data_IF_172633737456
#
_entry.id   IF_172633737456
#
_cell.length_a   1.000
_cell.length_b   1.000
_cell.length_c   1.000
_cell.angle_alpha   90.00
_cell.angle_beta   90.00
_cell.angle_gamma   90.00
#
_symmetry.space_group_name_H-M   'P 1'
#
loop_
_entity.id
_entity.type
_entity.pdbx_description
1 polymer ?
#
# COMPACT_ATOMS: atom_id res chain seq x y z
N UNK A 1 35.34 14.73 -10.02
CA UNK A 1 34.39 15.63 -9.77
C UNK A 1 33.38 14.88 -10.05
N UNK A 2 32.63 14.78 -8.90
CA UNK A 2 31.45 13.87 -8.40
C UNK A 2 30.42 14.08 -9.69
N UNK A 3 29.93 12.66 -10.22
CA UNK A 3 29.09 12.48 -10.95
C UNK A 3 27.89 11.58 -10.67
N UNK A 4 27.56 11.36 -9.55
CA UNK A 4 26.35 10.54 -8.95
C UNK A 4 25.35 11.50 -7.82
N UNK A 5 24.54 12.37 -8.86
CA UNK A 5 24.30 13.23 -7.86
C UNK A 5 22.43 13.31 -8.61
N UNK A 6 21.64 12.27 -9.08
CA UNK A 6 20.81 12.20 -9.85
C UNK A 6 19.43 11.33 -9.68
N UNK A 7 19.80 10.21 -8.64
CA UNK A 7 18.90 9.32 -7.88
C UNK A 7 18.44 9.68 -6.61
N UNK A 8 18.10 11.02 -5.63
CA UNK A 8 17.74 10.94 -4.69
C UNK A 8 16.57 12.17 -4.50
N UNK A 9 15.47 12.07 -5.44
CA UNK A 9 14.63 13.24 -5.63
C UNK A 9 12.76 12.17 -6.72
N UNK A 10 12.60 11.59 -5.19
CA UNK A 10 11.24 11.12 -5.43
C UNK A 10 10.75 9.95 -4.20
N UNK A 11 10.79 9.99 -3.30
CA UNK A 11 10.80 9.22 -2.02
C UNK A 11 11.00 10.36 -0.73
N UNK A 12 10.95 11.33 -1.07
CA UNK A 12 11.12 12.15 0.38
C UNK A 12 10.52 13.43 0.67
N UNK A 13 9.39 13.54 -0.04
CA UNK A 13 8.17 14.44 0.21
C UNK A 13 6.67 14.45 0.42
N UNK A 14 6.67 13.56 1.00
CA UNK A 14 5.02 12.33 1.84
C UNK A 14 5.60 12.00 3.32
N UNK A 15 6.77 12.55 3.83
CA UNK A 15 7.05 12.21 5.42
C UNK A 15 7.28 13.31 6.10
N UNK A 16 6.40 14.69 5.46
CA UNK A 16 6.43 16.32 5.81
C UNK A 16 5.57 16.33 6.45
N UNK A 17 4.23 15.95 6.71
CA UNK A 17 3.50 16.91 7.21
C UNK A 17 1.69 16.11 7.26
N UNK A 18 2.20 15.51 8.96
CA UNK A 18 1.17 15.12 9.66
C UNK A 18 1.55 13.51 10.32
N UNK A 19 2.31 13.80 11.15
CA UNK A 19 2.89 12.78 11.99
C UNK A 19 3.11 12.75 13.62
N UNK A 20 1.73 13.58 14.40
CA UNK A 20 1.87 13.57 15.94
C UNK A 20 0.63 12.97 16.24
N UNK A 21 1.21 11.30 17.43
CA UNK A 21 0.50 10.60 17.65
C UNK A 21 -0.47 9.94 16.55
N UNK A 22 -0.23 8.46 16.81
CA UNK A 22 -0.72 7.17 16.46
C UNK A 22 0.11 6.15 16.12
N UNK A 23 0.18 5.67 16.91
CA UNK A 23 1.30 4.04 16.96
C UNK A 23 0.95 3.12 15.74
N UNK A 24 0.14 3.23 15.19
CA UNK A 24 -0.73 1.58 14.42
C UNK A 24 -0.19 2.06 13.23
N UNK A 25 0.02 3.12 12.19
CA UNK A 25 0.07 2.73 10.96
C UNK A 25 1.54 3.95 10.62
N UNK A 26 3.03 4.03 10.62
CA UNK A 26 3.24 4.65 10.33
C UNK A 26 3.81 4.42 8.93
N UNK A 27 4.68 5.39 8.07
CA UNK A 27 4.62 5.54 6.82
C UNK A 27 5.63 4.48 6.70
N UNK A 28 6.57 3.67 6.92
CA UNK A 28 7.23 2.42 7.12
C UNK A 28 6.01 1.60 7.45
N UNK A 29 4.79 1.30 8.04
CA UNK A 29 4.55 0.04 8.12
C UNK A 29 3.17 0.06 6.70
N UNK A 30 2.95 0.90 6.38
CA UNK A 30 1.64 1.24 5.21
C UNK A 30 2.83 0.90 3.60
N UNK A 31 4.40 1.58 4.11
CA UNK A 31 5.20 1.20 2.59
C UNK A 31 5.33 -0.51 3.26
N UNK A 32 5.59 -1.19 3.71
CA UNK A 32 5.40 -2.65 4.45
C UNK A 32 4.55 -3.00 3.63
N UNK A 33 3.17 -3.00 4.09
CA UNK A 33 2.55 -3.79 3.77
C UNK A 33 1.14 -3.62 2.27
N UNK A 34 1.57 -2.22 1.70
CA UNK A 34 1.43 -2.10 0.59
C UNK A 34 2.29 -3.13 -0.28
N UNK A 35 4.16 -3.46 0.08
CA UNK A 35 4.83 -4.48 -0.71
C UNK A 35 4.21 -5.90 -0.40
N UNK A 36 3.79 -6.09 0.86
CA UNK A 36 3.33 -7.38 0.92
C UNK A 36 2.31 -7.78 0.78
N UNK A 37 1.54 -6.73 0.12
CA UNK A 37 0.22 -6.79 -0.54
C UNK A 37 0.49 -7.28 -2.37
N UNK A 38 1.48 -6.32 -2.48
CA UNK A 38 1.85 -6.75 -4.17
C UNK A 38 2.50 -7.84 -4.20
N UNK A 39 3.13 -8.22 -3.10
CA UNK A 39 4.10 -9.70 -3.44
C UNK A 39 2.95 -10.99 -3.35
N UNK A 40 1.75 -10.76 -2.06
CA UNK A 40 0.81 -11.11 -2.23
C UNK A 40 -0.51 -11.51 -3.68
N UNK A 41 -0.46 -10.20 -4.14
CA UNK A 41 -1.17 -9.77 -5.40
C UNK A 41 -0.45 -11.10 -6.44
N UNK A 42 0.77 -10.77 -6.81
CA UNK A 42 1.58 -11.06 -7.85
C UNK A 42 2.10 -12.66 -7.74
N UNK A 43 2.29 -13.15 -6.45
CA UNK A 43 1.70 -14.48 -5.83
C UNK A 43 0.69 -15.75 -6.51
N UNK A 44 -0.63 -14.55 -5.97
CA UNK A 44 -1.86 -14.71 -6.03
C UNK A 44 -2.47 -15.41 -7.83
N UNK A 45 -1.53 -14.10 -8.44
CA UNK A 45 -2.16 -13.50 -10.06
C UNK A 45 -0.99 -14.46 -11.01
N UNK A 46 0.03 -15.17 -10.04
CA UNK A 46 0.64 -16.26 -10.90
C UNK A 46 0.42 -17.64 -10.50
N UNK A 47 -0.33 -17.94 -9.50
CA UNK A 47 -0.91 -19.63 -9.22
C UNK A 47 -2.30 -19.00 -10.17
N UNK A 48 -2.76 -18.23 -10.14
CA UNK A 48 -4.50 -18.19 -10.75
C UNK A 48 -4.39 -16.64 -11.50
N UNK A 49 -4.18 -16.69 -12.75
CA UNK A 49 -4.23 -15.28 -13.32
C UNK A 49 -5.95 -15.19 -13.36
N UNK A 50 -6.69 -16.50 -13.33
CA UNK A 50 -7.87 -15.96 -13.54
C UNK A 50 -8.99 -15.10 -11.82
N UNK A 51 -8.04 -14.89 -11.47
CA UNK A 51 -8.25 -14.04 -9.88
C UNK A 51 -7.97 -12.44 -10.17
N UNK A 52 -7.29 -12.15 -10.86
CA UNK A 52 -6.71 -11.16 -11.38
C UNK A 52 -7.48 -10.16 -11.38
N UNK A 53 -8.73 -10.35 -12.02
CA UNK A 53 -10.35 -9.55 -12.16
C UNK A 53 -10.63 -9.29 -10.85
N UNK A 54 -10.98 -10.58 -10.39
CA UNK A 54 -11.58 -10.19 -8.50
C UNK A 54 -10.70 -9.64 -7.85
N UNK A 55 -9.17 -9.82 -7.72
CA UNK A 55 -8.38 -8.92 -6.54
C UNK A 55 -8.41 -7.64 -7.42
N UNK A 56 -8.33 -7.13 -8.27
CA UNK A 56 -8.55 -5.75 -8.83
C UNK A 56 -9.43 -5.21 -8.69
N UNK A 57 -10.63 -6.27 -8.44
CA UNK A 57 -11.98 -5.97 -8.20
C UNK A 57 -11.89 -5.33 -6.54
N UNK A 58 -11.47 -6.29 -5.66
CA UNK A 58 -10.88 -6.69 -4.31
C UNK A 58 -10.28 -5.20 -4.00
N UNK A 59 -9.46 -4.09 -4.80
CA UNK A 59 -8.79 -3.22 -4.81
C UNK A 59 -9.24 -2.24 -4.67
N UNK A 60 -9.91 -2.17 -6.02
CA UNK A 60 -11.00 -0.98 -6.15
C UNK A 60 -12.17 -0.66 -5.10
N UNK A 61 -13.01 -2.04 -4.48
CA UNK A 61 -13.65 -1.66 -3.49
C UNK A 61 -13.13 -1.12 -2.42
N UNK A 62 -12.05 -2.00 -2.23
CA UNK A 62 -11.33 -1.06 -0.83
C UNK A 62 -11.04 0.15 -1.41
N UNK A 63 -10.27 0.77 -2.34
CA UNK A 63 -10.19 1.95 -2.64
C UNK A 63 -11.25 2.82 -2.24
N UNK A 64 -12.32 2.50 -2.77
CA UNK A 64 -13.77 2.92 -2.68
C UNK A 64 -14.18 3.40 -1.46
N UNK A 65 -13.88 2.26 -0.22
CA UNK A 65 -14.74 2.15 1.00
C UNK A 65 -13.70 3.05 1.75
N UNK A 66 -12.72 3.34 1.74
CA UNK A 66 -11.54 4.18 2.23
C UNK A 66 -11.37 5.50 1.04
N UNK A 67 -12.26 5.76 0.13
CA UNK A 67 -11.89 7.22 -0.31
C UNK A 67 -12.09 8.44 -0.22
N UNK A 68 -12.82 8.33 1.40
CA UNK A 68 -12.86 9.64 2.43
C UNK A 68 -11.92 9.07 3.38
N UNK A 69 -10.93 8.19 3.37
CA UNK A 69 -9.94 8.07 4.56
C UNK A 69 -9.10 9.47 4.56
N UNK A 70 -9.03 10.55 5.88
CA UNK A 70 -8.29 11.00 6.00
C UNK A 70 -7.16 10.83 6.70
N UNK A 71 -7.23 9.64 7.05
CA UNK A 71 -6.26 9.21 8.79
C UNK A 71 -5.26 8.13 7.80
N UNK A 72 -3.97 7.81 8.03
CA UNK A 72 -3.15 6.79 7.70
C UNK A 72 -3.39 5.38 8.52
N UNK A 73 -4.39 5.88 9.36
CA UNK A 73 -4.96 4.47 10.49
C UNK A 73 -5.64 3.68 9.16
N UNK A 74 -6.72 4.23 8.70
CA UNK A 74 -7.40 3.75 7.76
C UNK A 74 -6.66 3.28 6.50
N UNK A 75 -6.02 4.30 5.60
CA UNK A 75 -5.09 3.46 4.94
C UNK A 75 -4.13 1.80 5.22
N UNK A 76 -3.56 2.19 6.04
CA UNK A 76 -3.32 0.69 6.97
C UNK A 76 -4.65 -0.42 6.99
N UNK A 77 -5.54 0.10 7.42
CA UNK A 77 -6.72 -0.90 7.19
C UNK A 77 -6.72 -1.33 5.58
N UNK A 78 -7.20 -0.28 4.92
CA UNK A 78 -7.67 -1.00 3.30
C UNK A 78 -6.34 -1.86 3.12
N UNK A 79 -5.29 -1.20 2.82
CA UNK A 79 -4.32 -2.69 2.96
C UNK A 79 -4.14 -4.21 3.52
N UNK A 80 -4.44 -3.78 4.57
CA UNK A 80 -4.41 -5.00 5.51
C UNK A 80 -5.74 -5.98 4.57
N UNK A 81 -6.98 -5.03 4.65
CA UNK A 81 -7.86 -6.29 3.88
C UNK A 81 -7.89 -6.28 2.86
N UNK A 82 -7.14 -5.61 1.98
CA UNK A 82 -7.14 -6.11 0.30
C UNK A 82 -6.11 -7.48 0.60
N UNK A 83 -4.80 -7.16 1.80
CA UNK A 83 -3.84 -8.48 1.47
C UNK A 83 -4.70 -9.81 2.11
N UNK A 84 -5.34 -9.37 3.40
CA UNK A 84 -6.35 -10.55 3.88
C UNK A 84 -7.12 -11.09 2.49
N UNK A 85 -7.40 -10.70 1.99
CA UNK A 85 -8.57 -11.26 0.74
C UNK A 85 -7.72 -11.57 -0.45
N UNK A 86 -6.54 -11.28 -0.64
CA UNK A 86 -5.26 -11.52 -1.16
C UNK A 86 -5.21 -13.12 -1.27
N UNK A 87 -4.84 -13.19 0.09
CA UNK A 87 -4.46 -14.10 1.12
C UNK A 87 -4.83 -15.62 1.48
N UNK A 88 -6.54 -15.16 1.89
CA UNK A 88 -7.23 -15.69 2.23
C UNK A 88 -7.93 -17.06 1.46
#
# INVERSE_FOLDING_TARGET
MKKFLLVAVGVAALAGSACSKAPECTAEMATKKAQDMTAALQEAITKDPSKAADLSAKVQAVTDKYKDASTLAEACKAYDEVTAAIKG
#
